data_IF_200048258061
#
_entry.id   IF_200048258061
#
_cell.length_a   1.000
_cell.length_b   1.000
_cell.length_c   1.000
_cell.angle_alpha   90.00
_cell.angle_beta   90.00
_cell.angle_gamma   90.00
#
_symmetry.space_group_name_H-M   'P 1'
#
loop_
_entity.id
_entity.type
_entity.pdbx_description
1 polymer ?
#
# COMPACT_ATOMS: atom_id res chain seq x y z
N UNK A 1 -30.00 -8.57 16.36
CA UNK A 1 -29.96 -9.26 14.90
C UNK A 1 -29.87 -7.92 13.43
N UNK A 2 -30.92 -6.81 13.40
CA UNK A 2 -30.87 -5.94 12.58
C UNK A 2 -29.79 -4.87 13.17
N UNK A 3 -29.50 -4.64 14.73
CA UNK A 3 -28.35 -4.06 15.53
C UNK A 3 -27.37 -3.89 14.96
N UNK A 4 -27.40 -5.26 15.37
CA UNK A 4 -25.56 -5.57 14.94
C UNK A 4 -25.14 -6.29 13.77
N UNK A 5 -25.83 -5.95 12.81
CA UNK A 5 -25.74 -6.18 11.71
C UNK A 5 -24.98 -4.18 10.62
N UNK A 6 -26.20 -3.64 11.71
CA UNK A 6 -25.91 -1.87 11.25
C UNK A 6 -24.64 -1.74 12.12
N UNK A 7 -24.39 -1.78 13.81
CA UNK A 7 -23.21 -1.33 13.81
C UNK A 7 -21.81 -1.88 13.23
N UNK A 8 -21.58 -3.24 13.03
CA UNK A 8 -20.84 -4.07 12.00
C UNK A 8 -20.19 -3.38 10.37
N UNK A 9 -21.64 -2.91 9.95
CA UNK A 9 -21.69 -2.01 9.01
C UNK A 9 -20.75 -0.59 9.31
N UNK A 10 -20.86 -0.08 10.04
CA UNK A 10 -20.66 1.54 10.42
C UNK A 10 -19.27 1.10 10.78
N UNK A 11 -18.50 0.39 11.65
CA UNK A 11 -17.12 0.13 11.81
C UNK A 11 -16.90 -0.37 11.05
N UNK A 12 -16.68 -1.24 9.46
CA UNK A 12 -16.26 -1.11 8.39
C UNK A 12 -16.16 -0.01 7.47
N UNK A 13 -17.21 0.35 7.82
CA UNK A 13 -17.08 2.04 6.84
C UNK A 13 -16.09 2.47 7.40
N UNK A 14 -15.70 2.87 8.99
CA UNK A 14 -15.09 3.59 9.25
C UNK A 14 -13.36 3.15 9.09
N UNK A 15 -13.33 1.66 9.11
CA UNK A 15 -11.80 0.95 8.81
C UNK A 15 -11.69 1.11 7.57
N UNK A 16 -12.96 1.09 6.66
CA UNK A 16 -12.34 1.56 5.20
C UNK A 16 -11.83 3.14 5.06
N UNK A 17 -12.68 4.03 5.23
CA UNK A 17 -12.14 5.54 4.93
C UNK A 17 -10.63 5.84 6.17
N UNK A 18 -10.72 4.90 6.92
CA UNK A 18 -9.33 4.87 7.73
C UNK A 18 -7.95 4.83 6.78
N UNK A 19 -8.25 3.57 6.22
CA UNK A 19 -7.58 2.74 5.11
C UNK A 19 -6.92 3.67 4.13
N UNK A 20 -8.12 4.04 3.54
CA UNK A 20 -7.94 4.95 2.24
C UNK A 20 -7.23 5.72 2.63
N UNK A 21 -7.49 6.90 3.96
CA UNK A 21 -6.77 8.02 3.90
C UNK A 21 -5.04 7.53 4.40
N UNK A 22 -4.96 6.33 5.08
CA UNK A 22 -3.71 6.23 5.55
C UNK A 22 -2.84 5.85 4.23
N UNK A 23 -3.23 4.91 3.40
CA UNK A 23 -2.58 4.26 1.93
C UNK A 23 -2.11 5.95 0.91
N UNK A 24 -3.78 6.71 1.23
CA UNK A 24 -3.06 8.30 0.70
C UNK A 24 -2.13 9.03 1.16
N UNK A 25 -1.58 8.73 2.41
CA UNK A 25 -0.61 9.90 3.03
C UNK A 25 0.25 9.03 4.04
N UNK A 26 0.92 7.61 3.90
CA UNK A 26 1.73 6.60 4.11
C UNK A 26 2.69 6.87 3.22
N UNK A 27 4.20 7.21 3.97
CA UNK A 27 5.44 7.60 3.83
C UNK A 27 6.71 6.52 4.02
N UNK A 28 6.69 6.45 3.59
CA UNK A 28 8.31 5.64 3.74
C UNK A 28 9.56 6.08 4.81
N UNK A 29 9.48 7.54 4.54
CA UNK A 29 10.16 8.32 5.59
C UNK A 29 11.42 7.43 6.08
N UNK A 30 11.83 7.54 7.33
CA UNK A 30 12.68 6.97 8.04
C UNK A 30 13.06 5.20 7.66
N UNK A 31 11.84 4.50 7.54
CA UNK A 31 11.39 3.07 7.73
C UNK A 31 12.11 2.33 6.73
N UNK A 32 12.30 0.91 7.11
CA UNK A 32 13.21 0.37 5.78
C UNK A 32 11.73 -0.20 4.97
N UNK A 33 12.46 -0.56 3.78
CA UNK A 33 11.37 -1.08 2.99
C UNK A 33 10.45 -2.00 3.59
N UNK A 34 11.06 -3.33 4.11
CA UNK A 34 9.84 -4.20 4.92
C UNK A 34 8.99 -3.83 5.65
N UNK A 35 9.37 -2.67 6.38
CA UNK A 35 8.58 -2.18 7.27
C UNK A 35 7.50 -1.55 6.75
N UNK A 36 7.69 -0.86 5.87
CA UNK A 36 6.94 -0.04 4.90
C UNK A 36 5.78 -0.92 4.52
N UNK A 37 6.55 -2.29 3.79
CA UNK A 37 4.90 -2.72 2.72
C UNK A 37 4.36 -3.62 3.54
N UNK A 38 4.91 -3.79 4.78
CA UNK A 38 4.18 -4.38 5.81
C UNK A 38 3.06 -3.50 6.05
N UNK A 39 3.39 -2.77 6.59
CA UNK A 39 2.30 -1.52 6.88
C UNK A 39 0.91 -1.00 5.91
N UNK A 40 1.70 -1.31 4.35
CA UNK A 40 0.94 -0.82 3.25
C UNK A 40 0.30 -1.71 3.03
N UNK A 41 0.87 -3.07 3.30
CA UNK A 41 -0.31 -4.28 3.16
C UNK A 41 -1.32 -4.72 4.05
N UNK A 42 -1.27 -4.51 4.89
CA UNK A 42 -2.09 -4.18 6.22
C UNK A 42 -3.56 -3.55 5.78
N UNK A 43 -3.34 -1.35 5.39
CA UNK A 43 -3.91 -0.94 5.09
C UNK A 43 -4.62 -1.32 3.67
N UNK A 44 -3.83 -1.56 2.92
CA UNK A 44 -4.67 -2.18 1.59
C UNK A 44 -5.79 -2.92 1.48
N UNK A 45 -5.49 -3.64 2.14
CA UNK A 45 -6.83 -5.20 2.16
C UNK A 45 -7.95 -4.59 2.32
N UNK A 46 -7.63 -3.25 3.30
CA UNK A 46 -9.01 -2.58 3.73
C UNK A 46 -9.86 -1.10 3.08
N UNK A 47 -8.98 -1.45 1.21
CA UNK A 47 -9.30 -0.06 0.98
C UNK A 47 -10.35 -0.52 -0.22
N UNK A 48 -10.74 -1.77 -0.15
CA UNK A 48 -11.07 -1.91 -1.44
C UNK A 48 -10.86 -1.14 -3.34
N UNK A 49 -9.48 -1.05 -2.89
CA UNK A 49 -8.90 -0.57 -4.60
C UNK A 49 -7.88 -1.74 -5.04
N UNK A 50 -7.82 -2.00 -6.04
CA UNK A 50 -7.28 -2.81 -7.07
C UNK A 50 -6.08 -2.34 -7.11
N UNK A 51 -5.62 -3.74 -8.17
CA UNK A 51 -4.01 -3.68 -7.86
C UNK A 51 -3.53 -2.11 -8.84
N UNK A 52 -3.66 -1.93 -9.80
CA UNK A 52 -3.53 -0.69 -10.46
C UNK A 52 -3.36 0.32 -9.22
N UNK A 53 -4.65 0.69 -9.29
CA UNK A 53 -4.54 2.21 -8.03
C UNK A 53 -3.30 1.60 -6.76
N UNK A 54 -3.74 0.55 -6.20
CA UNK A 54 -2.05 -0.04 -4.88
C UNK A 54 -0.86 0.79 -5.18
N UNK A 55 -0.36 0.47 -7.00
CA UNK A 55 0.61 0.42 -7.60
C UNK A 55 1.19 1.53 -7.43
N UNK A 56 -0.18 2.68 -7.71
CA UNK A 56 0.51 4.02 -7.74
C UNK A 56 0.47 4.80 -6.86
N UNK A 57 -0.05 4.26 -5.63
CA UNK A 57 -0.02 4.97 -4.41
C UNK A 57 0.70 4.37 -3.61
N UNK A 58 1.13 2.96 -3.67
CA UNK A 58 3.14 2.67 -3.34
C UNK A 58 4.15 2.98 -3.97
N UNK A 59 4.25 3.27 -5.52
CA UNK A 59 5.02 4.29 -5.70
C UNK A 59 5.42 5.72 -5.14
N UNK A 60 4.28 6.60 -5.02
CA UNK A 60 3.98 7.87 -4.03
C UNK A 60 4.55 7.49 -2.54
N UNK A 61 4.48 6.79 -2.24
CA UNK A 61 4.89 6.34 -0.88
C UNK A 61 6.45 5.80 -0.36
N UNK A 62 6.69 5.06 -1.59
CA UNK A 62 8.57 5.56 -1.37
C UNK A 62 9.71 6.41 -1.50
N UNK A 63 10.56 6.00 -0.79
CA UNK A 63 11.83 7.42 -1.41
C UNK A 63 12.32 7.23 -2.50
N UNK A 64 12.28 8.52 -2.84
CA UNK A 64 12.90 8.82 -4.39
C UNK A 64 13.98 7.71 -4.86
N UNK A 65 14.98 7.60 -4.30
CA UNK A 65 16.20 7.16 -4.46
C UNK A 65 15.78 5.46 -4.85
N UNK A 66 14.67 5.10 -3.75
CA UNK A 66 14.68 3.23 -3.90
C UNK A 66 13.21 3.40 -5.24
N UNK A 67 12.35 4.20 -5.30
CA UNK A 67 11.53 4.50 -6.28
C UNK A 67 12.19 3.97 -7.28
N UNK A 68 13.42 5.18 -7.51
CA UNK A 68 14.22 5.18 -9.10
C UNK A 68 14.71 3.81 -9.06
N UNK A 69 15.97 3.40 -8.34
CA UNK A 69 15.92 2.04 -8.36
C UNK A 69 15.24 1.41 -8.66
N UNK A 70 14.21 0.80 -8.51
CA UNK A 70 13.06 -0.13 -8.77
C UNK A 70 12.61 0.40 -10.46
N UNK A 71 12.53 1.50 -10.63
CA UNK A 71 12.24 2.00 -11.98
C UNK A 71 13.34 1.76 -13.01
N UNK A 72 14.29 1.69 -12.64
CA UNK A 72 15.84 1.46 -13.19
C UNK A 72 15.87 0.45 -13.45
N UNK A 73 15.13 -0.91 -13.41
CA UNK A 73 15.35 -2.27 -14.02
C UNK A 73 15.00 -2.41 -15.15
N UNK A 74 14.33 -1.13 -16.37
CA UNK A 74 14.29 -1.29 -17.40
C UNK A 74 13.06 -2.41 -17.99
N UNK A 75 13.14 -3.15 -18.55
CA UNK A 75 12.30 -5.00 -18.83
C UNK A 75 11.77 -5.18 -17.97
N UNK A 76 12.51 -5.06 -16.77
CA UNK A 76 12.23 -5.80 -15.66
C UNK A 76 11.72 -5.15 -14.27
N UNK A 77 11.08 -4.12 -15.04
CA UNK A 77 10.27 -3.10 -13.49
C UNK A 77 9.04 -3.99 -13.35
N UNK A 78 8.77 -4.09 -12.02
CA UNK A 78 7.51 -5.30 -12.04
C UNK A 78 6.10 -4.38 -12.74
N UNK A 79 5.04 -5.51 -12.62
CA UNK A 79 3.48 -5.00 -13.40
C UNK A 79 2.84 -5.31 -12.38
N UNK A 80 3.19 -6.14 -11.12
CA UNK A 80 2.30 -6.50 -10.22
C UNK A 80 2.79 -6.07 -9.02
N UNK A 81 1.27 -5.89 -7.83
CA UNK A 81 1.44 -5.03 -6.64
C UNK A 81 2.62 -5.97 -6.13
N UNK A 82 2.66 -7.47 -5.31
CA UNK A 82 3.28 -8.47 -5.27
C UNK A 82 5.05 -8.02 -5.66
N UNK A 83 5.22 -8.11 -6.97
CA UNK A 83 6.28 -7.87 -7.48
C UNK A 83 7.19 -6.73 -6.76
N UNK A 84 6.52 -4.92 -7.20
CA UNK A 84 6.65 -4.05 -6.52
C UNK A 84 7.23 -4.11 -5.17
N UNK A 85 6.44 -5.02 -4.34
CA UNK A 85 7.08 -5.50 -3.05
C UNK A 85 7.89 -5.83 -2.53
N UNK A 86 8.31 -6.74 -3.30
CA UNK A 86 9.70 -7.63 -3.48
C UNK A 86 10.65 -6.78 -4.24
N UNK A 87 10.56 -6.46 -4.98
CA UNK A 87 11.77 -5.48 -5.33
C UNK A 87 12.39 -4.33 -5.27
N UNK A 88 11.16 -3.90 -3.71
CA UNK A 88 11.47 -2.67 -2.95
C UNK A 88 12.19 -3.11 -1.55
N UNK A 89 11.81 -4.26 -1.61
CA UNK A 89 12.64 -4.69 -0.18
C UNK A 89 14.13 -5.10 -0.76
N UNK A 90 14.26 -5.76 -1.94
CA UNK A 90 15.19 -6.21 -2.34
C UNK A 90 16.04 -4.95 -2.59
N UNK A 91 15.86 -3.90 -3.01
CA UNK A 91 16.80 -3.02 -3.22
C UNK A 91 17.08 -1.75 -2.39
N UNK A 92 16.37 -1.58 -1.14
CA UNK A 92 16.32 -0.61 -0.03
C UNK A 92 17.56 -1.08 0.96
#
# INVERSE_FOLDING_TARGET
HFTDALLKQFEDIDIKKTAIHKISTILQGTNSAEVHVRLFKDWAAHTGFNDPALIEFFKKSLKLALLDKVNGQGKHVPETLEGWYEDTVRFD
#
